data_IF_257181778775
#
_entry.id   IF_257181778775
#
_cell.length_a   1.000
_cell.length_b   1.000
_cell.length_c   1.000
_cell.angle_alpha   90.00
_cell.angle_beta   90.00
_cell.angle_gamma   90.00
#
_symmetry.space_group_name_H-M   'P 1'
#
loop_
_entity.id
_entity.type
_entity.pdbx_description
1 polymer ?
#
# COMPACT_ATOMS: atom_id res chain seq x y z
N UNK A 1 -39.25 -17.13 0.87
CA UNK A 1 -39.15 -15.56 0.73
C UNK A 1 -39.04 -15.45 2.51
N UNK A 2 -37.60 -15.41 3.22
CA UNK A 2 -37.19 -15.28 4.55
C UNK A 2 -36.23 -14.20 4.80
N UNK A 3 -35.56 -13.65 3.95
CA UNK A 3 -34.40 -12.63 3.83
C UNK A 3 -34.84 -11.24 4.09
N UNK A 4 -36.24 -10.68 4.66
CA UNK A 4 -36.11 -9.51 4.65
C UNK A 4 -35.71 -8.91 6.00
N UNK A 5 -35.53 -10.05 6.74
CA UNK A 5 -35.57 -9.60 8.30
C UNK A 5 -33.85 -10.00 8.79
N UNK A 6 -32.86 -9.72 7.82
CA UNK A 6 -31.79 -9.87 8.46
C UNK A 6 -30.84 -8.65 7.81
N UNK A 7 -30.49 -7.48 8.32
CA UNK A 7 -30.12 -6.82 7.70
C UNK A 7 -28.39 -6.74 8.47
N UNK A 8 -27.17 -6.48 7.05
CA UNK A 8 -26.14 -6.83 7.30
C UNK A 8 -25.35 -6.02 6.10
N UNK A 9 -24.55 -5.72 5.92
CA UNK A 9 -22.96 -4.98 5.04
C UNK A 9 -22.11 -4.57 5.81
N UNK A 10 -21.39 -6.12 6.19
CA UNK A 10 -19.95 -6.00 6.72
C UNK A 10 -18.86 -4.98 5.88
N UNK A 11 -19.02 -4.69 4.56
CA UNK A 11 -18.28 -4.79 4.03
C UNK A 11 -18.38 -3.06 3.81
N UNK A 12 -20.05 -2.52 4.33
CA UNK A 12 -19.76 -1.00 4.56
C UNK A 12 -19.27 -0.65 5.96
N UNK A 13 -19.61 -1.98 6.73
CA UNK A 13 -19.08 -1.09 8.21
C UNK A 13 -17.79 -1.38 8.25
N UNK A 14 -17.00 -2.01 7.62
CA UNK A 14 -15.27 -1.96 7.34
C UNK A 14 -15.16 -0.52 6.53
N UNK A 15 -15.84 -0.01 5.42
CA UNK A 15 -15.43 0.91 4.94
C UNK A 15 -15.60 2.17 5.69
N UNK A 16 -16.58 2.21 6.72
CA UNK A 16 -16.73 3.02 7.66
C UNK A 16 -15.72 3.07 8.87
N UNK A 17 -15.06 2.32 9.12
CA UNK A 17 -13.71 2.14 9.78
C UNK A 17 -12.71 2.48 9.23
N UNK A 18 -12.83 2.39 7.76
CA UNK A 18 -11.63 2.70 7.27
C UNK A 18 -11.66 4.18 6.83
N UNK A 19 -12.78 4.88 6.74
CA UNK A 19 -13.23 6.70 6.80
C UNK A 19 -12.84 7.08 8.03
N UNK A 20 -13.15 6.31 9.50
CA UNK A 20 -13.08 6.70 10.90
C UNK A 20 -11.36 6.92 10.55
N UNK A 21 -10.63 6.08 10.46
CA UNK A 21 -9.12 6.16 10.63
C UNK A 21 -8.94 7.06 9.79
N UNK A 22 -8.85 7.35 8.34
CA UNK A 22 -8.55 8.40 7.38
C UNK A 22 -8.86 9.75 7.97
N UNK A 23 -9.86 10.08 8.52
CA UNK A 23 -10.57 11.41 9.37
C UNK A 23 -9.59 11.64 10.58
N UNK A 24 -9.24 10.79 10.84
CA UNK A 24 -8.27 10.48 12.32
C UNK A 24 -7.15 10.93 11.61
N UNK A 25 -6.55 10.78 10.85
CA UNK A 25 -5.31 10.78 10.09
C UNK A 25 -5.27 12.30 9.21
N UNK A 26 -6.23 13.03 9.77
CA UNK A 26 -6.00 13.98 8.71
C UNK A 26 -6.83 14.43 7.18
N UNK A 27 -7.07 12.85 6.55
CA UNK A 27 -7.81 12.83 5.49
C UNK A 27 -9.41 13.32 5.27
N UNK A 28 -9.71 13.78 4.06
CA UNK A 28 -11.16 13.94 3.76
C UNK A 28 -11.87 12.97 3.71
N UNK A 29 -12.80 12.35 4.16
CA UNK A 29 -13.67 11.10 4.06
C UNK A 29 -13.67 11.08 2.33
N UNK A 30 -13.57 9.61 1.48
CA UNK A 30 -13.67 9.63 0.11
C UNK A 30 -14.98 9.48 -0.21
N UNK A 31 -15.43 9.32 -1.05
CA UNK A 31 -17.18 9.25 -1.66
C UNK A 31 -16.70 8.09 -1.78
N UNK A 32 -18.52 7.56 -1.77
CA UNK A 32 -19.06 6.10 -2.05
C UNK A 32 -18.48 6.12 -3.94
N UNK A 33 -18.92 4.69 -3.48
CA UNK A 33 -19.04 3.62 -2.81
C UNK A 33 -17.73 3.27 -1.88
N UNK A 34 -18.29 1.85 -0.97
CA UNK A 34 -17.45 1.43 0.13
C UNK A 34 -16.13 1.42 -0.74
N UNK A 35 -16.02 0.65 -1.99
CA UNK A 35 -14.44 0.23 -2.06
C UNK A 35 -13.79 1.16 -2.69
N UNK A 36 -14.04 2.78 -2.91
CA UNK A 36 -13.71 3.85 -2.91
C UNK A 36 -13.04 4.06 -1.61
N UNK A 37 -13.78 4.38 -0.61
CA UNK A 37 -12.63 4.33 0.79
C UNK A 37 -12.22 3.53 1.01
N UNK A 38 -12.22 2.24 1.41
CA UNK A 38 -11.30 1.02 1.55
C UNK A 38 -10.52 1.22 0.57
N UNK A 39 -10.69 1.43 -0.66
CA UNK A 39 -9.11 1.66 -1.31
C UNK A 39 -8.17 2.68 -1.71
N UNK A 40 -8.71 3.96 -0.56
CA UNK A 40 -8.19 5.64 0.05
C UNK A 40 -7.06 4.59 1.01
N UNK A 41 -7.98 3.98 1.83
CA UNK A 41 -7.38 3.82 3.31
C UNK A 41 -6.15 2.73 2.52
N UNK A 42 -6.15 2.25 1.98
CA UNK A 42 -5.26 1.06 1.71
C UNK A 42 -4.19 1.36 0.94
N UNK A 43 -4.12 2.82 0.31
CA UNK A 43 -3.18 3.90 -0.66
C UNK A 43 -2.66 4.01 0.15
N UNK A 44 -3.20 5.05 1.69
CA UNK A 44 -2.79 5.67 2.22
C UNK A 44 -1.72 5.11 3.47
N UNK A 45 -2.22 3.63 3.76
CA UNK A 45 -1.44 2.68 4.28
C UNK A 45 -0.04 2.51 3.69
N UNK A 46 -0.47 2.22 2.46
CA UNK A 46 0.86 1.79 1.20
C UNK A 46 2.08 2.59 1.14
N UNK A 47 1.25 4.44 1.23
CA UNK A 47 2.61 5.36 0.91
C UNK A 47 3.18 5.46 2.12
N UNK A 48 2.46 5.32 3.77
CA UNK A 48 3.04 5.89 4.56
C UNK A 48 4.32 4.49 5.04
N UNK A 49 5.21 5.93 5.63
CA UNK A 49 6.07 5.04 6.05
C UNK A 49 6.04 4.89 7.74
N UNK A 50 5.70 3.74 8.42
CA UNK A 50 5.17 3.38 10.17
C UNK A 50 6.66 4.01 10.11
N UNK A 51 6.86 4.91 11.43
CA UNK A 51 7.99 5.17 12.81
C UNK A 51 8.24 3.77 13.52
N UNK A 52 9.71 3.52 12.69
CA UNK A 52 10.18 2.23 13.41
C UNK A 52 11.54 2.43 12.80
N UNK A 53 12.56 1.96 13.88
CA UNK A 53 14.23 2.41 13.82
C UNK A 53 14.53 0.98 12.34
N UNK A 54 15.43 1.59 11.36
CA UNK A 54 15.69 1.00 10.36
C UNK A 54 17.16 0.87 10.38
N UNK A 55 17.84 -0.36 9.86
CA UNK A 55 19.12 -0.73 9.45
C UNK A 55 19.62 -0.16 8.07
N UNK A 56 20.05 0.99 7.94
CA UNK A 56 20.52 1.44 6.56
C UNK A 56 21.66 0.86 5.79
N UNK A 57 21.23 0.39 4.44
CA UNK A 57 22.00 0.04 3.68
C UNK A 57 22.27 1.05 2.12
N UNK A 58 23.22 1.32 1.99
CA UNK A 58 23.84 2.19 1.07
C UNK A 58 24.61 1.54 -0.04
N UNK A 59 24.00 2.39 -1.31
CA UNK A 59 24.57 1.24 -2.71
C UNK A 59 26.02 2.57 -3.10
N UNK A 60 26.71 2.33 -3.74
CA UNK A 60 27.48 2.85 -4.30
C UNK A 60 26.80 3.68 -5.00
N UNK A 61 26.89 5.29 -4.21
CA UNK A 61 26.69 6.49 -5.14
C UNK A 61 27.39 7.80 -4.55
N UNK A 62 27.36 8.81 -5.24
CA UNK A 62 27.84 10.39 -4.63
C UNK A 62 26.72 10.75 -4.00
N UNK A 63 26.90 11.89 -3.29
CA UNK A 63 25.86 12.92 -3.40
C UNK A 63 26.96 14.15 -3.48
N UNK A 64 25.35 15.13 -3.79
CA UNK A 64 26.24 16.51 -4.25
C UNK A 64 26.38 17.16 -3.47
N UNK A 65 27.25 18.14 -3.05
CA UNK A 65 27.96 18.42 -1.93
C UNK A 65 26.60 19.31 -1.18
N UNK A 66 25.79 20.43 -1.62
CA UNK A 66 24.45 20.52 -0.97
C UNK A 66 23.34 20.24 -0.49
N UNK A 67 23.63 18.54 -0.50
CA UNK A 67 23.08 18.00 -0.02
C UNK A 67 23.20 16.71 1.05
N UNK A 68 24.42 17.31 1.52
CA UNK A 68 25.17 16.23 2.57
C UNK A 68 24.54 15.71 3.71
N UNK A 69 24.77 17.16 4.25
CA UNK A 69 23.62 17.65 5.55
C UNK A 69 22.31 17.05 5.29
N UNK A 70 21.41 17.42 4.59
CA UNK A 70 20.22 16.49 4.59
C UNK A 70 19.99 15.37 4.47
N UNK A 71 21.31 14.57 3.65
CA UNK A 71 20.87 12.98 3.68
C UNK A 71 21.32 12.27 4.76
N UNK A 72 22.11 12.80 5.62
CA UNK A 72 23.40 12.64 6.91
C UNK A 72 21.96 12.54 8.18
N UNK A 73 21.34 13.83 8.51
CA UNK A 73 20.30 13.62 8.82
C UNK A 73 19.04 13.29 8.68
N UNK A 74 18.56 12.69 7.27
CA UNK A 74 17.20 11.94 7.02
C UNK A 74 17.99 10.45 7.43
N UNK A 75 19.23 10.18 6.87
CA UNK A 75 19.58 8.23 7.37
C UNK A 75 19.43 8.61 9.07
N UNK A 76 20.28 9.37 9.88
CA UNK A 76 20.05 9.15 11.19
C UNK A 76 18.40 9.28 11.64
N UNK A 77 17.68 9.95 10.83
CA UNK A 77 16.15 9.83 11.23
C UNK A 77 15.41 8.45 10.96
N UNK A 78 15.91 7.70 9.88
CA UNK A 78 15.73 6.75 9.53
C UNK A 78 15.95 5.68 10.44
N UNK A 79 17.61 5.33 10.50
CA UNK A 79 18.21 4.48 11.86
C UNK A 79 17.70 4.68 13.43
N UNK A 80 17.02 6.00 13.73
CA UNK A 80 16.27 6.16 14.95
C UNK A 80 14.81 5.40 14.90
N UNK A 81 14.47 6.06 13.75
CA UNK A 81 12.69 5.30 13.35
C UNK A 81 11.75 6.19 13.42
N UNK A 82 12.38 7.93 13.36
CA UNK A 82 11.87 9.20 13.43
C UNK A 82 10.60 8.91 12.37
N UNK A 83 10.20 9.84 12.15
CA UNK A 83 8.97 10.08 10.86
C UNK A 83 9.44 10.70 9.69
N UNK A 84 9.40 9.81 8.57
CA UNK A 84 9.44 9.90 7.05
C UNK A 84 9.15 11.14 6.25
N UNK A 85 7.28 11.16 6.89
CA UNK A 85 6.48 11.80 5.98
C UNK A 85 6.78 13.19 5.78
N UNK A 86 7.59 13.83 6.76
CA UNK A 86 7.77 15.51 6.32
C UNK A 86 8.73 15.40 4.85
N UNK A 87 9.65 14.06 4.57
CA UNK A 87 10.54 14.15 3.82
C UNK A 87 9.89 13.73 2.40
N UNK A 88 8.66 13.31 2.01
CA UNK A 88 7.70 13.11 1.71
C UNK A 88 7.12 13.88 0.80
N UNK A 89 6.23 13.20 -0.58
CA UNK A 89 5.58 14.16 -1.18
C UNK A 89 4.27 14.94 -0.47
N UNK A 90 4.31 16.23 -0.84
CA UNK A 90 3.12 17.25 0.10
C UNK A 90 1.56 16.42 -0.61
N UNK A 91 1.62 16.22 -1.88
CA UNK A 91 0.73 15.17 -2.42
C UNK A 91 0.01 13.76 -1.36
N UNK A 92 0.98 13.75 -1.21
CA UNK A 92 0.56 12.38 0.51
C UNK A 92 -0.65 13.00 1.29
N UNK A 93 -1.17 14.26 1.26
CA UNK A 93 -2.30 15.08 2.18
C UNK A 93 -3.71 14.31 1.15
N UNK A 94 -3.20 13.90 -0.19
CA UNK A 94 -4.59 13.41 -0.75
C UNK A 94 -4.34 11.83 -0.36
N UNK A 95 -5.56 11.27 -0.07
CA UNK A 95 -5.97 10.06 0.12
C UNK A 95 -6.28 9.49 -1.13
N UNK A 96 -6.35 10.16 -2.08
CA UNK A 96 -6.55 8.77 -3.86
C UNK A 96 -5.55 9.20 -4.39
N UNK A 97 -4.28 10.35 -3.99
CA UNK A 97 -2.86 10.20 -4.72
C UNK A 97 -1.61 9.02 -4.94
N UNK A 98 -1.43 8.57 -5.95
CA UNK A 98 -1.26 7.21 -6.36
C UNK A 98 0.34 7.03 -6.72
N UNK A 99 1.35 7.19 -6.10
CA UNK A 99 2.76 7.15 -6.12
C UNK A 99 2.98 6.11 -7.39
N UNK A 100 3.39 6.19 -8.95
CA UNK A 100 3.34 5.61 -9.43
C UNK A 100 5.00 4.74 -9.60
N UNK A 101 5.59 5.49 -8.83
CA UNK A 101 7.17 4.59 -8.46
C UNK A 101 6.73 3.97 -7.58
N UNK A 102 6.59 4.24 -6.50
CA UNK A 102 5.95 3.20 -5.33
C UNK A 102 5.30 2.21 -5.90
N UNK A 103 4.24 2.19 -6.90
CA UNK A 103 2.98 1.33 -7.25
C UNK A 103 3.68 0.19 -8.06
N UNK A 104 4.69 0.89 -8.72
CA UNK A 104 5.26 -0.38 -9.89
C UNK A 104 6.32 -1.07 -9.20
N UNK A 105 7.11 -0.16 -9.15
CA UNK A 105 9.16 -0.47 -8.64
C UNK A 105 8.98 -0.33 -7.41
N UNK A 106 8.19 -0.08 -6.17
CA UNK A 106 8.29 -0.27 -5.14
C UNK A 106 9.26 0.56 -4.12
N UNK A 107 9.93 1.60 -5.28
CA UNK A 107 10.88 2.53 -4.86
C UNK A 107 9.95 3.79 -4.30
N UNK A 108 10.64 4.26 -3.33
CA UNK A 108 10.32 5.72 -2.60
C UNK A 108 11.20 6.75 -2.95
N UNK A 109 10.95 8.17 -2.76
CA UNK A 109 11.35 8.91 -2.51
C UNK A 109 11.41 10.05 -1.74
N UNK A 110 12.01 10.56 -1.62
CA UNK A 110 12.57 11.66 -0.10
C UNK A 110 13.35 13.14 -0.63
N UNK A 111 12.49 13.97 -0.17
CA UNK A 111 13.66 15.28 -0.50
C UNK A 111 14.28 15.40 0.94
N UNK A 112 15.55 15.84 0.85
CA UNK A 112 16.78 16.28 1.40
C UNK A 112 17.33 17.45 1.63
N UNK A 113 16.14 18.71 2.16
CA UNK A 113 15.99 19.71 2.79
C UNK A 113 16.42 19.84 3.85
N UNK A 114 17.19 20.99 4.71
CA UNK A 114 16.97 20.89 5.73
C UNK A 114 16.24 22.13 6.57
N UNK A 115 15.44 22.76 5.99
CA UNK A 115 14.48 23.70 6.26
C UNK A 115 13.35 23.46 6.00
N UNK A 116 11.75 23.96 6.82
CA UNK A 116 10.95 23.48 6.69
C UNK A 116 10.26 24.03 4.84
N UNK A 117 9.16 23.40 4.32
CA UNK A 117 8.67 23.40 2.99
C UNK A 117 7.94 25.05 3.33
N UNK A 118 7.92 26.65 2.48
CA UNK A 118 8.13 27.70 2.80
C UNK A 118 5.98 27.67 3.23
N UNK A 119 5.37 26.58 2.39
CA UNK A 119 3.74 26.95 2.70
C UNK A 119 3.12 25.73 3.29
N UNK A 120 4.16 25.30 3.87
CA UNK A 120 3.46 23.49 4.44
C UNK A 120 4.49 23.05 5.70
N UNK A 121 4.78 23.77 6.39
CA UNK A 121 5.72 23.71 7.71
C UNK A 121 6.03 22.22 8.10
N UNK A 122 5.06 21.46 8.18
CA UNK A 122 4.94 20.14 8.22
C UNK A 122 5.83 19.09 7.71
N UNK A 123 6.26 19.86 6.08
CA UNK A 123 6.62 19.17 4.98
C UNK A 123 8.15 19.54 5.26
N UNK A 124 9.76 19.19 4.17
CA UNK A 124 10.93 19.77 4.14
C UNK A 124 10.76 20.42 2.90
N UNK A 125 11.74 21.23 2.90
CA UNK A 125 11.89 22.27 1.47
C UNK A 125 12.62 21.01 0.53
N UNK A 126 11.61 21.70 -0.71
CA UNK A 126 11.98 20.85 -1.42
C UNK A 126 13.69 20.86 -2.47
N UNK A 127 14.00 19.65 -3.04
CA UNK A 127 15.45 19.48 -3.73
C UNK A 127 15.19 18.85 -4.68
N UNK A 128 16.16 19.33 -5.62
CA UNK A 128 15.73 19.11 -7.09
C UNK A 128 16.28 17.75 -7.47
N UNK A 129 17.17 16.90 -6.35
CA UNK A 129 16.98 15.55 -6.04
C UNK A 129 16.51 15.00 -5.36
N UNK A 130 16.05 13.71 -5.08
CA UNK A 130 15.20 13.31 -4.50
C UNK A 130 16.14 11.58 -3.75
N UNK A 131 16.04 11.31 -2.58
CA UNK A 131 16.78 9.94 -2.27
C UNK A 131 15.83 9.31 -2.60
N UNK A 132 16.27 8.10 -3.01
CA UNK A 132 15.41 7.04 -3.85
C UNK A 132 15.54 6.21 -2.69
N UNK A 133 14.72 4.94 -2.22
CA UNK A 133 15.16 3.85 -1.48
C UNK A 133 14.27 2.77 -1.74
N UNK A 134 14.43 1.51 -1.23
CA UNK A 134 13.91 0.21 -0.71
C UNK A 134 13.37 0.82 0.30
N UNK A 135 12.23 0.78 0.84
CA UNK A 135 11.65 0.90 2.58
C UNK A 135 10.88 -0.58 2.89
N UNK A 136 11.79 -1.13 3.93
CA UNK A 136 11.19 -2.56 4.26
C UNK A 136 10.64 -2.57 5.82
N UNK A 137 10.17 -3.06 6.47
CA UNK A 137 10.14 -3.15 7.34
C UNK A 137 11.21 -2.51 8.31
N UNK A 138 12.47 -3.52 8.46
CA UNK A 138 13.49 -3.35 9.65
C UNK A 138 14.67 -2.52 8.69
N UNK A 139 14.95 -2.42 7.41
CA UNK A 139 15.75 -2.35 6.36
C UNK A 139 15.65 -1.01 5.62
N UNK A 140 16.35 -0.01 5.36
CA UNK A 140 16.10 0.95 4.17
C UNK A 140 17.11 0.26 3.64
N UNK A 141 17.40 0.29 2.05
CA UNK A 141 18.05 0.28 1.03
C UNK A 141 18.01 1.68 0.06
N UNK A 142 19.10 2.87 0.32
CA UNK A 142 19.30 3.88 -0.26
C UNK A 142 19.91 3.52 -1.69
N UNK A 143 19.34 4.11 -2.57
CA UNK A 143 19.76 3.71 -3.87
C UNK A 143 20.71 4.90 -4.67
N UNK A 144 19.95 6.09 -4.13
CA UNK A 144 20.59 7.13 -4.75
C UNK A 144 19.69 8.82 -4.73
N UNK A 145 20.66 9.61 -5.53
CA UNK A 145 19.88 10.75 -5.71
C UNK A 145 19.44 10.95 -6.85
N UNK A 146 18.30 11.31 -7.15
CA UNK A 146 17.86 11.22 -8.63
C UNK A 146 16.84 12.67 -8.68
N UNK A 147 16.86 13.01 -10.38
CA UNK A 147 16.06 14.14 -10.61
C UNK A 147 14.79 13.77 -10.88
N UNK A 148 13.44 14.67 -9.63
CA UNK A 148 12.70 14.26 -10.59
C UNK A 148 12.24 14.01 -12.07
N UNK A 149 11.05 13.44 -12.31
CA UNK A 149 10.89 13.27 -13.87
C UNK A 149 11.85 11.63 -13.77
N UNK A 150 12.68 11.03 -12.79
CA UNK A 150 13.50 9.87 -13.02
C UNK A 150 12.44 8.72 -12.48
N UNK A 151 11.16 8.45 -13.01
CA UNK A 151 10.40 7.80 -12.42
C UNK A 151 9.86 6.53 -12.83
N UNK A 152 10.66 6.06 -14.35
CA UNK A 152 10.95 4.82 -15.06
C UNK A 152 11.72 4.12 -15.09
N UNK A 153 12.90 4.97 -14.75
CA UNK A 153 14.48 4.33 -14.23
C UNK A 153 14.81 2.97 -14.36
N UNK A 154 14.45 2.12 -15.45
CA UNK A 154 15.12 0.52 -15.29
C UNK A 154 16.30 0.39 -14.73
N UNK A 155 17.29 0.89 -15.01
CA UNK A 155 18.59 0.84 -13.95
C UNK A 155 18.13 0.72 -12.54
N UNK A 156 17.69 1.70 -12.33
CA UNK A 156 17.08 1.14 -10.58
C UNK A 156 16.84 -0.19 -9.94
N UNK A 157 15.99 -1.02 -11.00
CA UNK A 157 15.92 -1.91 -10.39
C UNK A 157 17.20 -3.07 -10.82
N UNK A 158 17.86 -2.74 -11.81
CA UNK A 158 19.54 -3.49 -12.45
C UNK A 158 19.97 -3.30 -11.17
N UNK A 159 20.75 -2.00 -10.64
CA UNK A 159 21.21 -1.73 -9.00
C UNK A 159 20.76 -2.31 -8.04
N UNK A 160 19.19 -3.02 -7.74
CA UNK A 160 19.02 -3.23 -6.58
C UNK A 160 19.09 -4.92 -6.96
N UNK A 161 18.99 -5.48 -8.07
CA UNK A 161 19.17 -6.68 -8.51
C UNK A 161 21.05 -7.12 -8.10
N UNK A 162 21.63 -6.13 -8.67
CA UNK A 162 23.05 -6.12 -8.85
C UNK A 162 23.28 -6.34 -7.19
N UNK A 163 23.16 -5.09 -6.36
CA UNK A 163 23.27 -5.09 -5.09
C UNK A 163 22.84 -6.03 -3.65
N UNK A 164 21.25 -6.27 -4.14
CA UNK A 164 20.82 -6.81 -3.09
C UNK A 164 19.67 -7.86 -3.67
N UNK A 165 20.38 -8.77 -4.86
CA UNK A 165 19.51 -9.63 -5.22
C UNK A 165 17.99 -10.25 -4.38
N UNK A 166 18.64 -10.87 -2.99
CA UNK A 166 17.87 -11.33 -2.43
C UNK A 166 16.31 -10.24 -2.09
N UNK A 167 16.28 -9.13 -1.84
CA UNK A 167 15.79 -8.10 -2.06
C UNK A 167 14.60 -8.23 -3.24
N UNK A 168 14.84 -8.25 -4.27
CA UNK A 168 14.17 -8.67 -5.77
C UNK A 168 13.60 -9.74 -6.19
N UNK A 169 13.93 -10.87 -5.13
CA UNK A 169 14.38 -12.27 -5.91
C UNK A 169 12.62 -12.58 -5.74
N UNK A 170 11.87 -12.08 -5.24
CA UNK A 170 10.07 -12.38 -5.14
C UNK A 170 9.18 -11.92 -6.03
N UNK A 171 9.54 -10.65 -7.04
CA UNK A 171 9.43 -10.31 -8.26
C UNK A 171 10.55 -10.73 -10.04
N UNK A 172 10.94 -12.04 -9.58
CA UNK A 172 11.71 -12.63 -10.56
C UNK A 172 10.44 -13.61 -11.28
N UNK A 173 10.30 -13.78 -12.19
CA UNK A 173 10.19 -14.95 -13.02
C UNK A 173 11.04 -16.21 -13.14
N UNK A 174 10.13 -17.15 -12.31
CA UNK A 174 10.73 -18.58 -12.64
C UNK A 174 10.58 -19.28 -13.29
N UNK A 175 11.13 -20.24 -14.69
CA UNK A 175 10.59 -20.94 -15.22
C UNK A 175 9.85 -22.08 -14.31
N UNK A 176 9.16 -22.65 -14.92
CA UNK A 176 8.05 -23.92 -14.49
C UNK A 176 8.85 -25.40 -15.13
N UNK A 177 8.91 -26.35 -14.95
CA UNK A 177 8.98 -27.60 -14.70
C UNK A 177 9.20 -27.99 -16.48
N UNK A 178 10.38 -28.19 -17.17
CA UNK A 178 9.98 -28.55 -18.41
C UNK A 178 9.95 -27.50 -19.63
N UNK A 179 10.27 -26.30 -18.88
CA UNK A 179 10.06 -25.18 -19.72
C UNK A 179 11.25 -24.06 -19.29
N UNK A 180 12.34 -23.98 -19.95
CA UNK A 180 12.73 -22.33 -19.97
C UNK A 180 13.09 -20.97 -20.26
N UNK A 181 12.72 -20.39 -19.64
CA UNK A 181 12.68 -19.18 -20.17
C UNK A 181 14.32 -18.33 -20.44
N UNK A 182 13.97 -17.88 -22.04
CA UNK A 182 15.34 -18.02 -22.57
C UNK A 182 15.47 -16.30 -22.33
N UNK A 183 14.41 -15.45 -22.77
CA UNK A 183 14.85 -14.06 -22.97
C UNK A 183 13.46 -13.31 -23.41
N UNK A 184 13.55 -12.22 -22.96
CA UNK A 184 12.29 -11.18 -23.36
C UNK A 184 12.26 -10.78 -24.85
N UNK A 185 11.23 -11.16 -25.54
CA UNK A 185 11.31 -10.57 -27.10
C UNK A 185 11.78 -9.35 -27.58
N UNK A 186 10.89 -8.74 -26.57
CA UNK A 186 11.57 -7.10 -26.47
C UNK A 186 11.41 -6.61 -24.54
N UNK A 187 13.28 -5.92 -25.03
CA UNK A 187 13.15 -5.30 -23.29
C UNK A 187 12.71 -4.17 -23.37
N UNK A 188 11.72 -3.65 -22.76
CA UNK A 188 11.37 -2.36 -22.75
C UNK A 188 12.19 -0.95 -22.04
N UNK A 189 12.17 0.24 -22.96
CA UNK A 189 12.99 1.10 -22.25
C UNK A 189 12.52 2.06 -21.00
N UNK A 190 12.98 3.04 -20.69
CA UNK A 190 12.52 3.89 -19.60
C UNK A 190 11.44 4.40 -19.98
N UNK A 191 11.32 5.08 -21.33
CA UNK A 191 10.46 5.64 -22.19
C UNK A 191 8.97 4.71 -22.19
N UNK A 192 9.40 3.20 -22.49
CA UNK A 192 7.96 2.20 -23.20
C UNK A 192 7.93 2.03 -21.55
N UNK A 193 8.33 2.09 -20.41
CA UNK A 193 7.92 1.72 -19.17
C UNK A 193 7.01 2.71 -18.51
N UNK A 194 7.32 4.01 -19.35
CA UNK A 194 6.50 5.21 -18.68
C UNK A 194 5.33 5.44 -19.37
N UNK A 195 5.27 5.05 -20.81
CA UNK A 195 3.90 5.26 -21.40
C UNK A 195 3.12 3.85 -21.25
N UNK A 196 3.90 2.96 -20.85
CA UNK A 196 3.16 1.56 -20.28
C UNK A 196 2.22 1.83 -19.13
N UNK A 197 3.20 2.52 -18.43
CA UNK A 197 2.46 2.90 -16.65
C UNK A 197 1.43 3.43 -16.99
N UNK A 198 1.16 5.06 -17.92
CA UNK A 198 0.23 6.08 -18.02
C UNK A 198 -1.21 5.52 -18.36
N UNK A 199 -1.04 4.34 -19.04
CA UNK A 199 -2.21 4.05 -19.34
C UNK A 199 -2.45 2.36 -18.60
N UNK A 200 -2.27 2.15 -17.69
CA UNK A 200 -2.34 1.09 -16.46
C UNK A 200 -1.90 -0.22 -17.44
N UNK A 201 -0.37 -0.34 -17.95
CA UNK A 201 -0.07 -1.54 -18.59
C UNK A 201 1.73 -1.59 -17.65
N UNK A 202 1.17 -3.07 -16.94
CA UNK A 202 2.81 -3.00 -15.98
C UNK A 202 3.83 -3.96 -17.15
N UNK A 203 5.25 -3.06 -17.41
CA UNK A 203 6.34 -3.58 -17.73
C UNK A 203 7.06 -4.86 -17.26
N UNK A 204 6.90 -5.74 -17.87
CA UNK A 204 8.16 -7.13 -17.46
C UNK A 204 9.39 -6.61 -18.51
N UNK A 205 10.39 -6.49 -17.30
CA UNK A 205 11.98 -5.88 -18.28
C UNK A 205 12.90 -7.19 -17.53
N UNK A 206 13.78 -7.33 -18.20
CA UNK A 206 14.88 -8.72 -18.28
C UNK A 206 15.95 -7.41 -18.05
N UNK A 207 17.21 -8.06 -17.19
CA UNK A 207 18.31 -7.52 -16.17
C UNK A 207 19.19 -8.25 -17.41
N UNK A 208 20.86 -7.51 -17.32
CA UNK A 208 22.21 -7.76 -17.75
C UNK A 208 22.35 -9.12 -17.87
N UNK A 209 22.11 -9.82 -16.47
CA UNK A 209 22.37 -11.67 -16.75
C UNK A 209 21.47 -12.43 -16.91
N UNK A 210 20.27 -11.82 -17.60
CA UNK A 210 19.04 -12.37 -18.44
C UNK A 210 17.78 -12.83 -17.24
N UNK A 211 17.96 -12.40 -15.99
CA UNK A 211 16.86 -12.65 -14.88
C UNK A 211 15.74 -11.25 -15.37
N UNK A 212 14.16 -11.86 -15.35
CA UNK A 212 13.18 -11.26 -15.88
C UNK A 212 12.74 -10.98 -14.28
N UNK A 213 12.01 -9.36 -13.98
CA UNK A 213 11.03 -9.08 -12.96
C UNK A 213 10.35 -8.51 -13.34
N UNK A 214 9.04 -8.47 -12.76
CA UNK A 214 8.22 -7.40 -12.53
C UNK A 214 8.43 -6.71 -11.56
N UNK A 215 7.90 -5.57 -11.85
CA UNK A 215 8.13 -4.59 -10.98
C UNK A 215 8.03 -4.64 -9.15
N UNK A 216 8.94 -4.48 -8.35
CA UNK A 216 8.85 -4.76 -7.13
C UNK A 216 7.42 -4.46 -5.86
N UNK A 217 6.73 -3.25 -6.56
CA UNK A 217 5.57 -2.44 -6.34
C UNK A 217 4.60 -3.24 -6.39
N UNK A 218 4.46 -3.94 -7.17
CA UNK A 218 3.31 -5.26 -7.77
C UNK A 218 2.47 -4.50 -8.80
N UNK A 219 2.78 -3.30 -9.49
CA UNK A 219 2.23 -2.86 -10.70
C UNK A 219 0.75 -1.91 -10.36
N UNK A 220 0.79 -0.86 -11.49
CA UNK A 220 -0.44 -0.12 -11.90
C UNK A 220 -1.80 -1.00 -12.08
N UNK A 221 -2.81 -0.69 -11.65
CA UNK A 221 -3.88 -1.20 -12.28
C UNK A 221 -4.16 -0.37 -13.92
N UNK A 222 -5.85 -0.56 -14.57
CA UNK A 222 -5.65 -0.21 -15.78
C UNK A 222 -6.13 1.49 -15.67
N UNK A 223 -6.67 1.99 -14.17
CA UNK A 223 -7.08 2.80 -13.92
C UNK A 223 -6.09 4.17 -13.09
N UNK A 224 -4.52 3.28 -12.96
CA UNK A 224 -4.03 4.13 -12.69
C UNK A 224 -3.15 3.59 -11.06
N UNK A 225 -4.33 3.14 -10.97
CA UNK A 225 -4.21 2.41 -9.24
C UNK A 225 -2.88 1.66 -8.86
N UNK A 226 -3.02 1.49 -7.29
CA UNK A 226 -1.63 0.12 -6.70
C UNK A 226 -2.63 -0.71 -6.96
N UNK A 227 -2.08 -1.55 -8.03
CA UNK A 227 -2.43 -3.28 -7.96
C UNK A 227 -2.41 -3.89 -6.50
N UNK A 228 -1.37 -3.30 -5.45
CA UNK A 228 -1.76 -3.59 -4.45
C UNK A 228 -2.75 -2.92 -3.32
N UNK A 229 -3.60 -2.72 -3.33
CA UNK A 229 -4.69 -1.35 -3.00
C UNK A 229 -6.12 -2.21 -3.30
N UNK A 230 -5.86 -2.20 -4.60
CA UNK A 230 -7.29 -2.86 -5.95
C UNK A 230 -7.32 -4.40 -5.57
N UNK A 231 -6.36 -5.19 -5.35
CA UNK A 231 -6.16 -6.83 -4.68
C UNK A 231 -6.71 -6.78 -3.44
N UNK A 232 -6.34 -5.67 -2.20
CA UNK A 232 -6.61 -5.66 -0.84
C UNK A 232 -8.35 -5.41 -0.87
N UNK A 233 -8.64 -4.44 -1.64
CA UNK A 233 -10.52 -3.84 -1.84
C UNK A 233 -11.13 -5.84 -2.03
N UNK A 234 -10.59 -6.17 -3.01
CA UNK A 234 -11.24 -7.29 -3.67
C UNK A 234 -11.51 -8.34 -2.21
N UNK A 235 -10.16 -8.70 -1.84
CA UNK A 235 -9.88 -9.60 -0.80
C UNK A 235 -10.75 -9.21 0.51
N UNK A 236 -11.07 -7.79 1.01
CA UNK A 236 -11.86 -7.52 1.88
C UNK A 236 -13.50 -7.62 1.45
N UNK A 237 -13.70 -7.55 0.49
CA UNK A 237 -15.06 -8.46 -0.24
C UNK A 237 -15.69 -9.01 0.06
N UNK A 238 -14.24 -10.40 -0.57
CA UNK A 238 -14.58 -11.63 -0.86
C UNK A 238 -15.09 -12.27 0.57
N UNK A 239 -14.79 -11.42 1.82
CA UNK A 239 -14.10 -12.07 3.60
C UNK A 239 -15.18 -11.18 3.51
N UNK A 240 -15.79 -10.07 3.40
CA UNK A 240 -17.17 -9.79 4.38
C UNK A 240 -18.51 -10.27 3.63
N UNK A 241 -18.23 -11.01 2.35
CA UNK A 241 -19.58 -11.94 1.55
C UNK A 241 -19.39 -13.02 2.27
N UNK A 242 -18.45 -13.84 2.31
CA UNK A 242 -18.58 -14.95 2.83
C UNK A 242 -18.79 -14.95 4.55
N UNK A 243 -18.20 -14.14 5.67
CA UNK A 243 -18.78 -14.16 6.77
C UNK A 243 -20.54 -13.94 6.79
N UNK A 244 -20.84 -13.05 5.65
CA UNK A 244 -22.27 -12.43 6.04
C UNK A 244 -23.38 -13.80 5.61
N UNK A 245 -22.39 -14.55 4.47
CA UNK A 245 -23.39 -15.63 3.94
C UNK A 245 -23.10 -16.58 5.19
N UNK A 246 -22.56 -16.86 5.87
CA UNK A 246 -22.42 -17.72 7.02
C UNK A 246 -22.99 -17.12 7.79
N UNK A 247 -22.85 -16.13 8.86
CA UNK A 247 -24.13 -15.55 9.12
C UNK A 247 -25.37 -15.22 9.24
N UNK A 248 -25.69 -15.18 7.91
CA UNK A 248 -27.50 -15.24 7.40
C UNK A 248 -27.88 -16.36 7.67
N UNK A 249 -26.60 -17.74 7.42
CA UNK A 249 -27.54 -18.69 7.66
C UNK A 249 -27.55 -19.29 9.18
N UNK A 250 -26.77 -19.10 9.99
CA UNK A 250 -26.73 -19.58 11.33
C UNK A 250 -27.87 -18.37 11.95
N UNK A 251 -28.20 -17.28 11.55
CA UNK A 251 -29.14 -16.38 12.07
C UNK A 251 -30.17 -16.88 11.74
N UNK A 252 -30.97 -17.18 10.79
CA UNK A 252 -31.91 -17.67 10.12
C UNK A 252 -32.18 -18.79 11.30
N UNK A 253 -31.24 -19.87 11.42
CA UNK A 253 -31.32 -20.91 12.29
C UNK A 253 -31.62 -20.54 13.46
N UNK A 254 -31.57 -19.48 14.09
CA UNK A 254 -31.63 -19.28 15.50
C UNK A 254 -33.15 -18.38 15.29
N UNK A 255 -33.52 -17.85 13.84
CA UNK A 255 -34.62 -17.23 13.99
C UNK A 255 -35.93 -18.43 13.82
N UNK A 256 -35.80 -19.23 13.41
CA UNK A 256 -36.28 -20.06 13.04
C UNK A 256 -36.85 -21.58 14.43
N UNK A 257 -35.83 -21.32 14.84
CA UNK A 257 -35.97 -22.20 16.16
C UNK A 257 -35.95 -20.87 17.66
N UNK A 258 -36.71 -19.83 17.18
CA UNK A 258 -37.29 -18.79 18.09
C UNK A 258 -35.83 -17.80 18.80
N UNK A 259 -35.20 -18.64 18.88
CA UNK A 259 -33.45 -18.00 19.77
C UNK A 259 -33.77 -16.37 19.68
N UNK A 260 -33.89 -15.84 18.53
CA UNK A 260 -33.50 -14.55 17.84
C UNK A 260 -35.11 -13.75 17.81
N UNK A 261 -35.27 -12.74 17.91
CA UNK A 261 -36.81 -12.21 17.23
C UNK A 261 -36.45 -11.41 15.63
N UNK A 262 -36.84 -11.09 14.74
CA UNK A 262 -36.62 -10.41 13.57
C UNK A 262 -37.61 -8.83 13.51
N UNK A 263 -36.81 -7.85 13.29
CA UNK A 263 -35.57 -7.56 12.62
C UNK A 263 -34.19 -7.57 13.22
N UNK A 264 -33.53 -8.57 12.49
CA UNK A 264 -31.95 -8.63 13.09
C UNK A 264 -31.46 -7.57 12.24
N UNK A 265 -30.25 -6.85 12.90
CA UNK A 265 -28.97 -6.15 12.34
C UNK A 265 -27.91 -6.02 12.91
N UNK A 266 -27.36 -6.51 11.71
CA UNK A 266 -25.63 -6.80 12.55
C UNK A 266 -24.64 -5.81 11.96
N UNK A 267 -24.12 -5.41 12.92
CA UNK A 267 -22.51 -4.71 12.32
C UNK A 267 -21.26 -5.38 12.65
N UNK A 268 -20.22 -4.62 12.15
CA UNK A 268 -19.16 -4.52 12.33
C UNK A 268 -18.59 -3.84 13.83
N UNK A 269 -17.94 -4.80 14.51
CA UNK A 269 -17.45 -3.52 15.65
C UNK A 269 -15.87 -3.88 15.70
N UNK A 270 -15.12 -3.31 15.81
CA UNK A 270 -13.42 -3.86 16.57
C UNK A 270 -13.55 -3.29 18.09
N UNK A 271 -13.11 -4.16 18.82
CA UNK A 271 -12.58 -4.13 20.09
C UNK A 271 -11.33 -4.44 20.83
N UNK A 272 -10.15 -4.21 20.99
CA UNK A 272 -8.59 -4.33 21.23
C UNK A 272 -8.56 -4.46 19.63
N UNK A 273 -7.72 -5.68 19.77
CA UNK A 273 -7.11 -6.73 18.38
C UNK A 273 -8.21 -7.54 17.65
N UNK A 274 -9.22 -7.61 17.73
CA UNK A 274 -9.87 -8.21 17.46
C UNK A 274 -11.26 -7.29 16.84
N UNK A 275 -11.88 -8.04 15.61
CA UNK A 275 -13.43 -7.88 15.51
C UNK A 275 -14.44 -8.52 15.53
N UNK A 276 -15.52 -7.80 15.92
CA UNK A 276 -16.95 -8.76 15.83
C UNK A 276 -17.62 -8.46 15.06
N UNK A 277 -18.40 -9.25 14.73
CA UNK A 277 -20.11 -9.17 13.78
C UNK A 277 -21.14 -9.37 15.38
N UNK A 278 -21.85 -8.29 15.23
CA UNK A 278 -22.66 -7.69 16.83
C UNK A 278 -24.20 -7.94 16.27
N UNK A 279 -25.05 -7.89 16.94
CA UNK A 279 -26.71 -7.91 16.59
C UNK A 279 -26.88 -6.85 17.49
N UNK A 280 -27.40 -5.83 16.88
CA UNK A 280 -28.27 -4.76 17.34
C UNK A 280 -29.33 -4.98 18.32
N UNK A 281 -28.77 -4.12 19.75
CA UNK A 281 -30.02 -4.25 20.70
C UNK A 281 -30.24 -5.87 21.50
N UNK A 282 -29.15 -6.73 21.25
CA UNK A 282 -29.05 -8.09 21.60
C UNK A 282 -27.37 -7.99 22.20
N UNK A 283 -27.25 -9.37 23.05
CA UNK A 283 -26.42 -9.51 23.94
C UNK A 283 -25.39 -10.60 23.23
N UNK A 284 -25.54 -10.60 22.00
CA UNK A 284 -25.26 -11.67 20.76
C UNK A 284 -24.09 -11.40 20.06
N UNK A 285 -22.96 -11.80 19.95
CA UNK A 285 -21.99 -11.44 18.79
C UNK A 285 -21.00 -12.90 18.34
N UNK A 286 -20.57 -12.82 17.95
CA UNK A 286 -19.81 -13.53 17.00
C UNK A 286 -18.14 -13.00 16.80
N UNK A 287 -17.18 -13.20 17.20
CA UNK A 287 -16.21 -13.58 17.10
C UNK A 287 -15.01 -13.45 16.18
N UNK A 288 -15.06 -12.27 15.17
CA UNK A 288 -14.31 -12.69 13.67
C UNK A 288 -12.67 -12.94 13.75
N UNK A 289 -12.60 -12.64 14.97
CA UNK A 289 -11.03 -12.45 15.20
C UNK A 289 -10.13 -11.36 14.87
N UNK A 290 -9.10 -11.26 13.44
CA UNK A 290 -8.45 -10.39 12.50
C UNK A 290 -9.26 -10.58 11.86
N UNK A 291 -10.06 -11.26 11.64
CA UNK A 291 -10.50 -11.51 9.85
C UNK A 291 -11.06 -9.70 8.98
N UNK A 292 -11.65 -9.09 9.65
CA UNK A 292 -11.80 -7.82 9.26
C UNK A 292 -11.58 -6.97 10.06
N UNK A 293 -10.73 -6.52 10.70
CA UNK A 293 -9.69 -6.04 11.57
C UNK A 293 -9.06 -4.43 10.71
N UNK A 294 -9.60 -3.41 10.76
CA UNK A 294 -8.71 -2.25 10.39
C UNK A 294 -7.86 -1.64 10.80
N UNK A 295 -6.79 -1.63 10.43
CA UNK A 295 -5.30 -1.09 11.43
C UNK A 295 -5.17 0.46 11.92
N UNK A 296 -4.78 1.07 13.08
CA UNK A 296 -4.34 2.38 12.67
C UNK A 296 -3.23 3.13 11.53
N UNK A 297 -3.82 4.31 11.04
CA UNK A 297 -3.10 5.26 10.44
C UNK A 297 -1.45 5.52 11.24
#
# INVERSE_FOLDING_TARGET
MMNSDITIDLFMDFADRCASELQAAGYTRPPDPAENIIRAYANVRHRRVEQRPRKVHKASYSIPIELIEGEQTFLKKVEDGGDLRPHQSTKLEKADYDDGMLNDFGIQHFHLGTAPHPTNPNFIGRTDLLLFALVKDNDFYSLGCYAHETWSKTSLLDLIHATWPKEIVSSSLSSVSGMEIQALSHNYTDEDVAGLRKVGVNAITQRPDGTIHVGLGGGVTMNGESTKAARKVACIKRKCNDIERELKSHLTSMISSAKLSPPVAVYLEQRGTKAFAVIKDCQVEFDLGRQLFVLPL
#
